data_IF_746878245578
#
_entry.id   IF_746878245578
#
_cell.length_a   1.000
_cell.length_b   1.000
_cell.length_c   1.000
_cell.angle_alpha   90.00
_cell.angle_beta   90.00
_cell.angle_gamma   90.00
#
_symmetry.space_group_name_H-M   'P 1'
#
loop_
_entity.id
_entity.type
_entity.pdbx_description
1 polymer ?
#
# COMPACT_ATOMS: atom_id res chain seq x y z
N UNK A 1 -19.01 7.15 -2.84
CA UNK A 1 -17.81 7.57 -2.75
C UNK A 1 -17.02 7.45 -2.73
N UNK A 2 -16.32 7.24 -2.38
CA UNK A 2 -15.50 7.41 -1.94
C UNK A 2 -14.46 7.04 -2.53
N UNK A 3 -13.57 7.59 -2.46
CA UNK A 3 -12.46 7.11 -3.14
C UNK A 3 -11.69 7.56 -2.61
N UNK A 4 -11.33 6.62 -2.56
CA UNK A 4 -10.11 6.43 -2.14
C UNK A 4 -8.92 7.39 -2.91
N UNK A 5 -7.72 7.99 -2.12
CA UNK A 5 -7.03 8.74 -2.98
C UNK A 5 -5.78 7.55 -3.34
N UNK A 6 -5.78 6.54 -4.32
CA UNK A 6 -4.76 5.55 -4.49
C UNK A 6 -3.98 6.26 -4.97
N UNK A 7 -3.63 7.54 -5.74
CA UNK A 7 -2.33 8.24 -6.19
C UNK A 7 -1.46 8.51 -4.48
N UNK A 8 -1.75 9.03 -3.64
CA UNK A 8 -1.28 9.18 -2.49
C UNK A 8 -0.74 8.15 -1.81
N UNK A 9 -1.70 6.97 -1.90
CA UNK A 9 -1.32 5.60 -1.61
C UNK A 9 -0.15 5.45 -2.31
N UNK A 10 -0.33 5.05 -3.66
CA UNK A 10 0.69 4.54 -4.62
C UNK A 10 1.79 5.13 -4.21
N UNK A 11 2.35 6.31 -4.50
CA UNK A 11 3.24 7.02 -4.08
C UNK A 11 4.26 7.09 -2.86
N UNK A 12 3.25 6.76 -1.77
CA UNK A 12 3.72 6.18 -0.61
C UNK A 12 4.24 4.96 -0.53
N UNK A 13 3.87 4.21 -1.17
CA UNK A 13 3.97 2.70 -1.35
C UNK A 13 5.47 2.59 -1.73
N UNK A 14 5.24 3.48 -3.16
CA UNK A 14 6.37 2.97 -4.08
C UNK A 14 8.04 3.77 -3.57
N UNK A 15 7.59 4.50 -2.40
CA UNK A 15 8.78 5.09 -1.48
C UNK A 15 9.25 3.89 -0.70
N UNK A 16 8.40 3.26 -0.50
CA UNK A 16 9.03 1.86 0.58
C UNK A 16 9.58 0.81 0.09
N UNK A 17 10.29 0.16 1.09
CA UNK A 17 10.80 -1.11 0.29
C UNK A 17 9.88 -2.16 0.84
N UNK A 18 9.45 -2.20 1.91
CA UNK A 18 8.32 -3.31 1.94
C UNK A 18 7.16 -2.13 2.82
N UNK A 19 5.90 -2.95 2.40
CA UNK A 19 4.64 -2.60 2.66
C UNK A 19 4.34 -3.75 4.03
N UNK A 20 3.86 -3.23 4.83
CA UNK A 20 3.30 -4.48 6.19
C UNK A 20 1.49 -3.26 6.16
N UNK A 21 0.86 -4.05 6.80
CA UNK A 21 -0.55 -3.33 7.37
C UNK A 21 0.14 -2.84 8.54
N UNK A 22 0.82 -2.90 9.47
CA UNK A 22 1.52 -1.81 10.16
C UNK A 22 2.46 -0.87 9.91
N UNK A 23 2.73 -0.85 8.79
CA UNK A 23 3.39 0.64 8.30
C UNK A 23 1.98 1.39 7.45
N UNK A 24 1.44 0.62 7.43
CA UNK A 24 0.22 1.03 6.65
C UNK A 24 -0.58 2.29 7.52
N UNK A 25 -1.19 1.32 8.82
CA UNK A 25 -1.89 1.77 10.01
C UNK A 25 -1.00 3.21 10.51
N UNK A 26 0.47 3.12 10.33
CA UNK A 26 1.40 4.60 11.04
C UNK A 26 1.25 5.59 10.04
N UNK A 27 1.37 5.66 8.68
CA UNK A 27 1.72 5.95 7.61
C UNK A 27 0.16 6.96 7.33
N UNK A 28 -0.96 5.85 7.18
CA UNK A 28 -2.31 7.04 7.12
C UNK A 28 -2.94 6.62 8.54
N UNK A 29 -2.66 6.91 9.67
CA UNK A 29 -3.32 6.62 10.66
C UNK A 29 -4.59 6.18 10.46
N UNK A 30 -4.96 5.05 10.31
CA UNK A 30 -5.96 3.95 9.87
C UNK A 30 -6.11 2.92 10.61
N UNK A 31 -7.12 2.07 11.09
CA UNK A 31 -7.15 0.70 11.74
C UNK A 31 -6.56 0.00 11.19
N UNK A 32 -6.43 -1.59 11.52
CA UNK A 32 -6.07 -2.51 10.94
C UNK A 32 -6.81 -2.73 9.66
N UNK A 33 -8.56 -3.35 10.00
CA UNK A 33 -9.32 -3.20 8.59
C UNK A 33 -9.09 -2.69 7.50
N UNK A 34 -9.06 -1.17 7.84
CA UNK A 34 -8.37 -0.04 6.36
C UNK A 34 -7.55 -0.62 6.00
N UNK A 35 -6.30 -0.76 6.81
CA UNK A 35 -4.89 -0.75 6.29
C UNK A 35 -4.93 -2.04 5.44
N UNK A 36 -5.44 -3.30 5.82
CA UNK A 36 -6.11 -4.32 5.22
C UNK A 36 -6.59 -4.19 4.21
N UNK A 37 -7.60 -3.28 3.63
CA UNK A 37 -7.83 -2.74 2.31
C UNK A 37 -6.84 -2.23 1.80
N UNK A 38 -6.22 -1.01 2.13
CA UNK A 38 -5.03 -0.26 1.29
C UNK A 38 -4.12 -1.64 0.88
N UNK A 39 -3.70 -2.46 1.55
CA UNK A 39 -2.87 -3.55 1.37
C UNK A 39 -2.95 -4.26 0.32
N UNK A 40 -4.53 -4.64 -0.30
CA UNK A 40 -4.85 -5.90 -1.13
C UNK A 40 -5.24 -4.61 -2.06
N UNK A 41 -5.33 -3.52 -1.64
CA UNK A 41 -5.24 -3.19 -3.02
C UNK A 41 -3.87 -2.64 -3.81
N UNK A 42 -2.67 -2.67 -3.01
CA UNK A 42 -1.57 -1.75 -3.44
C UNK A 42 -1.37 -3.98 -4.55
N UNK A 43 -1.55 -4.71 -3.27
CA UNK A 43 -1.26 -5.84 -4.09
C UNK A 43 -2.11 -5.89 -5.53
N UNK A 44 -3.58 -5.85 -5.41
CA UNK A 44 -3.79 -6.04 -6.71
C UNK A 44 -2.85 -4.95 -7.65
N UNK A 45 -2.80 -3.98 -7.59
CA UNK A 45 -2.58 -3.11 -8.29
C UNK A 45 -1.17 -3.63 -8.80
N UNK A 46 -0.02 -4.41 -8.28
CA UNK A 46 0.92 -5.18 -8.57
C UNK A 46 2.27 -4.33 -8.15
N UNK A 47 1.90 -3.02 -7.11
CA UNK A 47 2.75 -2.69 -6.36
C UNK A 47 3.66 -2.96 -5.52
N UNK A 48 2.57 -4.13 -4.75
CA UNK A 48 3.23 -4.50 -3.76
C UNK A 48 3.72 -6.38 -3.58
N UNK A 49 4.33 -7.06 -3.74
CA UNK A 49 4.51 -8.28 -4.72
C UNK A 49 4.52 -9.32 -3.12
N UNK A 50 5.13 -10.51 -2.74
CA UNK A 50 4.82 -11.35 -2.10
C UNK A 50 5.31 -11.05 -1.09
N UNK A 51 5.44 -11.17 -0.18
CA UNK A 51 5.17 -10.98 1.52
C UNK A 51 5.65 -8.76 1.46
N UNK A 52 4.76 -8.88 0.96
CA UNK A 52 4.67 -7.11 1.14
C UNK A 52 5.76 -6.33 0.71
N UNK A 53 6.62 -7.04 -0.37
CA UNK A 53 7.74 -6.34 -0.93
C UNK A 53 7.58 -5.39 -1.83
N UNK A 54 7.98 -4.24 -2.26
CA UNK A 54 7.62 -3.52 -3.14
C UNK A 54 8.23 -3.71 -4.35
N UNK A 55 7.35 -3.76 -5.54
CA UNK A 55 8.35 -4.16 -6.67
C UNK A 55 8.99 -2.64 -7.13
N UNK A 56 9.60 -2.79 -7.51
CA UNK A 56 10.33 -1.43 -7.99
C UNK A 56 10.61 -1.67 -9.72
N UNK A 57 9.50 -1.89 -10.89
CA UNK A 57 9.79 -2.10 -12.14
C UNK A 57 10.38 -1.37 -13.02
N UNK A 58 10.98 -1.50 -13.39
CA UNK A 58 11.70 -0.60 -14.57
C UNK A 58 11.38 -0.47 -15.31
N UNK A 59 11.19 -0.41 -16.19
CA UNK A 59 10.95 -0.17 -17.16
C UNK A 59 11.08 0.00 -18.45
#
# INVERSE_FOLDING_TARGET
MMIVKSVKLENWAKSQKRVTIGRIQKAFNVNEERAQVYYDYLKGAGIVGRMGIVRHEKE
#
